data_IF_687450607909
#
_entry.id   IF_687450607909
#
_cell.length_a   1.000
_cell.length_b   1.000
_cell.length_c   1.000
_cell.angle_alpha   90.00
_cell.angle_beta   90.00
_cell.angle_gamma   90.00
#
_symmetry.space_group_name_H-M   'P 1'
#
loop_
_entity.id
_entity.type
_entity.pdbx_description
1 polymer ?
#
# COMPACT_ATOMS: atom_id res chain seq x y z
N UNK A 1 -0.47 26.09 9.45
CA UNK A 1 -0.32 24.53 8.56
C UNK A 1 1.25 24.12 8.68
N UNK A 2 2.13 25.18 8.88
CA UNK A 2 3.76 24.80 8.80
C UNK A 2 4.17 23.92 9.69
N UNK A 3 3.88 24.18 11.14
CA UNK A 3 4.13 23.08 12.13
C UNK A 3 3.52 21.24 11.74
N UNK A 4 2.04 21.59 11.53
CA UNK A 4 1.32 20.27 11.64
C UNK A 4 2.43 20.00 10.20
N UNK A 5 2.02 20.26 9.47
CA UNK A 5 3.08 19.62 7.90
C UNK A 5 4.55 18.66 8.32
N UNK A 6 5.00 19.32 9.16
CA UNK A 6 6.42 19.19 9.55
C UNK A 6 6.40 18.30 10.71
N UNK A 7 5.16 17.67 11.66
CA UNK A 7 4.83 16.80 12.29
C UNK A 7 4.67 15.41 12.11
N UNK A 8 4.46 15.43 10.56
CA UNK A 8 3.46 14.47 9.79
C UNK A 8 5.18 13.66 8.80
N UNK A 9 6.05 14.36 8.47
CA UNK A 9 7.42 13.81 8.56
C UNK A 9 8.43 12.94 9.49
N UNK A 10 7.78 13.50 10.68
CA UNK A 10 8.53 12.98 11.72
C UNK A 10 7.75 11.93 12.10
N UNK A 11 6.98 11.62 11.77
CA UNK A 11 5.34 10.33 12.48
C UNK A 11 6.60 8.83 12.13
N UNK A 12 6.04 8.05 13.48
CA UNK A 12 6.74 6.97 13.37
C UNK A 12 6.55 5.92 13.35
N UNK A 13 5.98 4.69 12.52
CA UNK A 13 5.39 3.86 11.82
C UNK A 13 4.86 2.54 13.18
N UNK A 14 3.67 2.23 13.64
CA UNK A 14 2.66 1.84 14.66
C UNK A 14 2.68 0.26 13.81
N UNK A 15 2.75 -0.46 14.84
CA UNK A 15 2.20 -2.18 14.61
C UNK A 15 0.93 -2.19 14.19
N UNK A 16 -0.01 -0.93 14.10
CA UNK A 16 -1.50 -1.07 13.65
C UNK A 16 -1.50 0.23 13.03
N UNK A 17 -1.57 0.35 12.07
CA UNK A 17 -1.69 1.89 11.34
C UNK A 17 -2.89 1.82 10.95
N UNK A 18 -3.66 3.35 11.03
CA UNK A 18 -5.44 3.29 11.03
C UNK A 18 -5.20 4.61 10.54
N UNK A 19 -5.88 4.71 9.20
CA UNK A 19 -6.49 5.92 8.73
C UNK A 19 -7.22 7.34 9.46
N UNK A 20 -6.94 8.21 9.04
CA UNK A 20 -7.60 9.70 9.92
C UNK A 20 -8.64 9.49 9.36
N UNK A 21 -9.65 9.41 10.56
CA UNK A 21 -11.43 9.83 10.77
C UNK A 21 -11.95 10.63 9.86
N UNK A 22 -11.44 12.27 9.09
CA UNK A 22 -11.55 12.73 8.58
C UNK A 22 -10.24 13.05 8.02
N UNK A 23 -10.45 12.83 6.53
CA UNK A 23 -9.13 12.99 5.41
C UNK A 23 -9.46 13.60 4.84
N UNK A 24 -8.42 14.32 3.68
CA UNK A 24 -7.85 14.87 2.78
C UNK A 24 -8.09 14.01 1.46
N UNK A 25 -8.39 12.91 1.50
CA UNK A 25 -8.66 12.12 -0.04
C UNK A 25 -7.08 11.92 -0.48
N UNK A 26 -6.00 12.70 -0.51
CA UNK A 26 -4.77 12.61 -0.89
C UNK A 26 -4.25 11.22 -0.12
N UNK A 27 -4.41 10.65 1.43
CA UNK A 27 -3.44 9.42 2.00
C UNK A 27 -3.27 8.08 1.20
N UNK A 28 -4.60 7.53 0.44
CA UNK A 28 -4.27 6.75 -0.43
C UNK A 28 -3.21 6.87 -2.12
N UNK A 29 -2.95 7.87 -1.99
CA UNK A 29 -1.98 8.32 -3.28
C UNK A 29 -0.76 8.49 -2.83
N UNK A 30 -0.64 9.20 -1.35
CA UNK A 30 0.59 8.62 -0.55
C UNK A 30 1.05 7.76 -0.30
N UNK A 31 0.19 6.59 0.18
CA UNK A 31 0.53 5.12 0.42
C UNK A 31 0.97 4.63 -0.65
N UNK A 32 0.60 4.72 -1.81
CA UNK A 32 1.06 4.06 -2.97
C UNK A 32 2.06 4.83 -3.61
N UNK A 33 2.47 6.12 -3.37
CA UNK A 33 3.66 6.84 -4.23
C UNK A 33 5.27 6.67 -3.06
N UNK A 34 4.66 6.00 -2.26
CA UNK A 34 5.63 6.61 -0.87
C UNK A 34 6.52 5.44 -1.00
N UNK A 35 6.04 4.27 -1.77
CA UNK A 35 6.63 2.94 -1.88
C UNK A 35 6.18 2.15 -0.62
N UNK A 36 5.68 2.40 0.51
CA UNK A 36 5.73 1.91 1.78
C UNK A 36 4.76 0.55 1.54
N UNK A 37 3.63 0.20 0.42
CA UNK A 37 2.99 -0.54 0.21
C UNK A 37 3.62 -1.40 -1.15
N UNK A 38 3.04 -2.22 -1.25
CA UNK A 38 3.52 -3.13 -2.64
C UNK A 38 1.86 -3.26 -3.45
N UNK A 39 2.25 -2.46 -4.96
CA UNK A 39 1.30 -2.73 -5.63
C UNK A 39 1.45 -3.85 -6.74
N UNK A 40 0.28 -4.19 -6.73
CA UNK A 40 0.29 -5.48 -8.23
C UNK A 40 0.97 -4.42 -9.80
N UNK A 41 2.05 -5.01 -10.50
CA UNK A 41 2.67 -4.53 -11.24
C UNK A 41 1.81 -4.99 -12.46
N UNK A 42 1.13 -6.02 -12.50
CA UNK A 42 0.41 -6.34 -14.20
C UNK A 42 -0.54 -7.31 -12.99
N UNK A 43 -2.15 -6.94 -13.88
CA UNK A 43 -3.56 -7.75 -13.80
C UNK A 43 -3.38 -9.44 -13.42
N UNK A 44 -3.75 -10.20 -13.13
CA UNK A 44 -3.70 -11.09 -12.86
C UNK A 44 -4.48 -11.82 -11.36
N UNK A 45 -4.25 -12.79 -11.32
CA UNK A 45 -5.18 -13.81 -9.67
C UNK A 45 -3.62 -14.39 -8.84
N UNK A 46 -4.08 -13.66 -7.31
CA UNK A 46 -3.54 -14.36 -6.50
C UNK A 46 -3.03 -15.71 -6.20
N UNK A 47 -2.07 -16.59 -6.33
CA UNK A 47 -1.95 -17.88 -6.61
C UNK A 47 -1.85 -18.32 -5.18
N UNK A 48 -0.64 -18.11 -5.03
CA UNK A 48 -0.22 -17.70 -3.22
C UNK A 48 0.09 -16.72 -2.57
N UNK A 49 0.19 -16.87 -1.16
CA UNK A 49 0.20 -15.83 0.04
C UNK A 49 1.07 -16.48 1.18
N UNK A 50 2.05 -15.74 1.46
CA UNK A 50 3.11 -16.35 2.38
C UNK A 50 3.58 -14.65 3.46
N UNK A 51 3.62 -14.79 4.94
CA UNK A 51 4.08 -13.59 5.36
C UNK A 51 5.50 -13.05 4.64
N UNK A 52 6.13 -13.91 3.88
CA UNK A 52 7.18 -13.02 3.06
C UNK A 52 6.76 -12.99 1.65
N UNK A 53 6.24 -13.19 0.64
CA UNK A 53 5.97 -13.46 -0.49
C UNK A 53 4.41 -13.48 -1.13
N UNK A 54 4.38 -13.00 -2.01
CA UNK A 54 3.06 -12.99 -3.08
C UNK A 54 3.25 -13.35 -4.11
N UNK A 55 2.49 -14.25 -4.64
CA UNK A 55 3.16 -14.62 -5.96
C UNK A 55 1.49 -14.92 -6.88
N UNK A 56 1.64 -13.57 -8.13
CA UNK A 56 0.81 -13.57 -8.94
C UNK A 56 1.29 -13.93 -10.93
N UNK A 57 0.67 -14.85 -11.13
CA UNK A 57 0.99 -15.20 -12.08
C UNK A 57 0.55 -14.48 -13.74
N UNK A 58 1.47 -13.98 -14.36
CA UNK A 58 1.19 -12.61 -15.00
C UNK A 58 0.85 -13.33 -16.56
N UNK A 59 0.84 -14.81 -16.76
CA UNK A 59 0.48 -15.47 -17.84
C UNK A 59 -0.65 -16.21 -18.31
N UNK A 60 -1.82 -15.65 -19.08
CA UNK A 60 -3.50 -16.40 -19.10
C UNK A 60 -3.02 -17.86 -19.70
N UNK A 61 -2.84 -19.08 -18.64
CA UNK A 61 -2.94 -20.38 -18.63
C UNK A 61 -3.11 -21.49 -18.12
N UNK A 62 -4.30 -20.11 -16.79
CA UNK A 62 -5.30 -21.32 -16.03
C UNK A 62 -6.37 -20.71 -15.82
N UNK A 63 -7.27 -20.68 -17.51
CA UNK A 63 -8.33 -20.29 -17.61
C UNK A 63 -8.55 -21.76 -18.92
N UNK A 64 -8.65 -22.96 -18.38
CA UNK A 64 -8.41 -24.19 -19.08
C UNK A 64 -9.38 -25.33 -18.11
#
# INVERSE_FOLDING_TARGET
ALMGSNMQRQAVPLVRAEAPLVGTGMEGMFALDSGSAVGAKRSGIVDQVDATRIVTPCNRRFLD
#
